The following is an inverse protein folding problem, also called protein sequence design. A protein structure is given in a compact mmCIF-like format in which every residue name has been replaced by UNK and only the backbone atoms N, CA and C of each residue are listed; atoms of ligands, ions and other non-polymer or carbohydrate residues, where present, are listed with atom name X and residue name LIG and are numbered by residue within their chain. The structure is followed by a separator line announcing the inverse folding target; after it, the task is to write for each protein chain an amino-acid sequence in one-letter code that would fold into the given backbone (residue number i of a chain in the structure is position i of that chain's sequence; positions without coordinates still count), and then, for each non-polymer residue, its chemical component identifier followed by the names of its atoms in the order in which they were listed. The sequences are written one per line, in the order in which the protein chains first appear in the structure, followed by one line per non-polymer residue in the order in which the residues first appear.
data_IF_737956804594
#
_entry.id   IF_737956804594
#
_cell.length_a   1.000
_cell.length_b   1.000
_cell.length_c   1.000
_cell.angle_alpha   90.00
_cell.angle_beta   90.00
_cell.angle_gamma   90.00
#
_symmetry.space_group_name_H-M   'P 1'
#
loop_
_entity.id
_entity.type
_entity.pdbx_description
1 polymer ?
#
# COMPACT_ATOMS: atom_id res chain seq x y z
N UNK A 1 2.59 16.36 -2.53
CA UNK A 1 2.08 15.74 -3.21
C UNK A 1 0.87 15.01 -2.19
N UNK A 2 -0.24 15.90 -2.31
CA UNK A 2 -1.45 15.49 -1.75
C UNK A 2 -2.30 14.03 -1.74
N UNK A 3 -2.73 13.80 -0.72
CA UNK A 3 -3.57 12.37 -1.15
C UNK A 3 -4.50 12.54 -2.53
N UNK A 4 -5.19 13.36 -2.80
CA UNK A 4 -5.77 13.57 -3.56
C UNK A 4 -5.01 13.59 -5.34
N UNK A 5 -3.89 14.68 -4.80
CA UNK A 5 -3.42 14.32 -6.21
C UNK A 5 -2.60 12.97 -6.48
N UNK A 6 -2.54 12.35 -5.76
CA UNK A 6 -1.28 11.12 -5.87
C UNK A 6 -2.49 10.12 -6.03
N UNK A 7 -3.64 10.07 -5.61
CA UNK A 7 -5.17 8.78 -6.43
C UNK A 7 -5.14 9.43 -7.71
N UNK A 8 -4.92 10.82 -7.96
CA UNK A 8 -5.64 10.95 -9.79
C UNK A 8 -4.32 11.24 -10.35
N UNK A 9 -3.12 10.50 -10.47
CA UNK A 9 -2.10 10.68 -11.00
C UNK A 9 -2.43 9.94 -12.45
N UNK A 10 -2.40 10.42 -13.79
CA UNK A 10 -2.98 9.76 -14.84
C UNK A 10 -1.73 8.84 -15.50
N UNK A 11 -0.26 8.61 -14.85
CA UNK A 11 0.09 8.05 -14.74
C UNK A 11 0.99 6.81 -14.08
N UNK A 12 1.71 5.87 -14.03
CA UNK A 12 2.35 5.03 -13.31
C UNK A 12 3.35 6.09 -12.35
N UNK A 13 3.63 6.12 -10.90
CA UNK A 13 4.34 6.98 -10.33
C UNK A 13 5.46 6.37 -10.23
N UNK A 14 6.48 5.94 -11.56
CA UNK A 14 7.86 4.95 -11.59
C UNK A 14 8.71 6.07 -10.26
N UNK A 15 8.59 7.33 -10.05
CA UNK A 15 9.29 8.18 -9.08
C UNK A 15 8.99 8.01 -7.81
N UNK A 16 8.14 7.55 -7.51
CA UNK A 16 7.99 7.28 -6.65
C UNK A 16 8.31 6.02 -5.14
N UNK A 17 7.96 5.82 -4.41
CA UNK A 17 8.42 4.43 -3.31
C UNK A 17 7.96 3.45 -3.95
N UNK A 18 8.46 2.12 -3.74
CA UNK A 18 8.06 0.60 -4.29
C UNK A 18 6.35 0.57 -3.79
N UNK A 19 6.38 0.93 -2.35
CA UNK A 19 5.14 0.85 -1.63
C UNK A 19 4.06 1.60 -2.64
N UNK A 20 4.06 3.17 -2.53
CA UNK A 20 2.98 3.78 -3.01
C UNK A 20 3.12 3.97 -4.86
N UNK A 21 3.90 3.18 -5.62
CA UNK A 21 3.42 2.32 -6.80
C UNK A 21 2.83 1.85 -6.67
N UNK A 22 2.88 0.48 -5.96
CA UNK A 22 2.11 -0.69 -5.56
C UNK A 22 0.37 -0.24 -5.23
N UNK A 23 0.01 0.85 -4.19
CA UNK A 23 -1.20 1.28 -4.09
C UNK A 23 -1.48 2.31 -5.25
N UNK A 24 -0.79 2.76 -5.94
CA UNK A 24 -1.54 3.50 -7.38
C UNK A 24 -2.02 2.01 -8.16
N UNK A 25 -1.30 1.10 -8.35
CA UNK A 25 -1.98 0.10 -9.16
C UNK A 25 -3.25 -0.63 -8.50
N UNK A 26 -3.39 -0.74 -7.38
CA UNK A 26 -4.31 -0.82 -6.56
C UNK A 26 -5.59 0.09 -6.58
N UNK A 27 -5.25 1.40 -7.06
CA UNK A 27 -6.51 1.98 -7.02
C UNK A 27 -7.03 2.03 -8.25
N UNK A 28 -6.28 1.36 -9.55
CA UNK A 28 -6.30 2.02 -10.98
C UNK A 28 -7.00 0.55 -10.49
N UNK A 29 -7.38 -0.80 -9.75
CA UNK A 29 -8.30 -2.10 -10.00
C UNK A 29 -6.92 -3.23 -10.28
N UNK A 30 -6.00 -2.93 -10.59
CA UNK A 30 -5.24 -3.54 -10.65
C UNK A 30 -4.10 -4.60 -9.11
N UNK A 31 -4.84 -5.04 -8.44
CA UNK A 31 -4.23 -5.77 -7.76
C UNK A 31 -3.24 -6.89 -8.12
N UNK A 32 -3.28 -7.80 -9.03
CA UNK A 32 -2.26 -8.32 -9.09
C UNK A 32 -0.72 -7.60 -9.35
N UNK A 33 -0.96 -6.25 -10.17
CA UNK A 33 0.51 -5.36 -10.40
C UNK A 33 0.73 -4.94 -8.74
N UNK A 34 -0.32 -4.73 -8.09
CA UNK A 34 0.16 -3.87 -7.01
C UNK A 34 0.90 -5.27 -5.82
N UNK A 35 0.35 -6.01 -6.03
CA UNK A 35 1.01 -6.93 -5.18
C UNK A 35 2.13 -7.65 -5.74
N UNK A 36 2.60 -7.98 -6.95
CA UNK A 36 3.96 -8.43 -7.68
C UNK A 36 4.78 -7.30 -7.42
N UNK A 37 4.37 -6.27 -7.52
CA UNK A 37 5.08 -5.04 -7.45
C UNK A 37 5.75 -4.84 -5.25
N UNK A 38 5.16 -5.56 -4.29
CA UNK A 38 5.69 -5.36 -2.90
C UNK A 38 6.17 -7.04 -2.71
N UNK A 39 5.71 -7.76 -3.53
CA UNK A 39 6.35 -9.35 -3.31
C UNK A 39 7.95 -9.78 -2.86
N UNK A 40 8.71 -8.81 -3.51
CA UNK A 40 10.09 -8.47 -3.99
C UNK A 40 10.36 -7.86 -2.90
N UNK A 41 9.88 -6.32 -2.72
CA UNK A 41 10.36 -5.55 -2.13
C UNK A 41 10.61 -5.58 -0.44
N UNK A 42 11.86 -6.14 0.05
CA UNK A 42 12.33 -6.05 1.28
C UNK A 42 12.52 -5.02 2.23
N UNK A 43 11.23 -4.28 2.30
CA UNK A 43 11.31 -3.23 3.34
C UNK A 43 9.91 -2.18 3.92
N UNK A 44 10.21 -2.25 4.89
CA UNK A 44 8.50 -2.37 6.08
C UNK A 44 7.14 -1.46 5.31
N UNK A 45 7.64 -0.49 4.46
CA UNK A 45 6.47 -0.20 3.89
C UNK A 45 5.80 -0.40 3.10
N UNK A 46 6.38 -1.19 1.74
CA UNK A 46 6.21 -2.29 0.94
C UNK A 46 5.69 -3.55 2.03
N UNK A 47 6.38 -4.00 3.35
CA UNK A 47 5.33 -5.18 3.91
C UNK A 47 4.05 -4.50 4.43
N UNK A 48 3.98 -3.48 4.56
CA UNK A 48 2.91 -2.63 5.07
C UNK A 48 1.61 -2.83 3.76
N UNK A 49 1.91 -2.78 2.40
CA UNK A 49 1.17 -2.44 1.67
C UNK A 49 0.70 -3.94 1.30
N UNK A 50 1.82 -4.81 1.46
CA UNK A 50 1.29 -5.91 1.39
C UNK A 50 0.35 -6.65 2.11
N UNK A 51 0.52 -6.39 3.24
CA UNK A 51 -0.72 -6.61 4.17
C UNK A 51 -2.19 -6.43 3.77
N UNK A 52 -1.97 -5.04 3.49
CA UNK A 52 -3.44 -4.57 3.28
C UNK A 52 -3.91 -5.25 2.09
N UNK A 53 -2.83 -5.47 1.14
CA UNK A 53 -3.70 -6.66 -0.27
C UNK A 53 -3.89 -7.72 0.30
N UNK A 54 -3.98 -8.61 1.23
CA UNK A 54 -4.18 -9.68 1.31
C UNK A 54 -5.10 -9.64 2.52
N UNK A 55 -5.37 -8.55 2.97
CA UNK A 55 -6.57 -8.12 3.29
C UNK A 55 -7.58 -7.85 2.19
N UNK A 56 -7.83 -7.40 1.11
CA UNK A 56 -8.83 -7.05 0.28
C UNK A 56 -8.67 -8.37 -0.52
N UNK A 57 -7.79 -9.59 -0.55
CA UNK A 57 -8.18 -10.54 -1.05
C UNK A 57 -8.76 -11.64 -0.33
N UNK A 58 -8.92 -11.56 0.98
CA UNK A 58 -9.34 -12.47 2.13
C UNK A 58 -8.46 -12.85 2.65
N UNK A 59 -7.28 -13.29 2.49
CA UNK A 59 -6.43 -14.01 3.14
C UNK A 59 -5.93 -12.88 4.57
N UNK A 60 -6.60 -13.26 5.57
CA UNK A 60 -6.88 -12.40 7.13
C UNK A 60 -5.10 -13.10 7.66
N UNK A 61 -4.95 -14.51 7.34
CA UNK A 61 -3.99 -15.09 8.30
C UNK A 61 -2.66 -14.72 7.81
N UNK A 62 -2.34 -14.54 6.31
CA UNK A 62 -1.05 -13.74 5.68
C UNK A 62 -1.04 -12.10 5.64
N UNK A 63 -2.12 -11.85 5.98
CA UNK A 63 -2.36 -10.05 6.15
C UNK A 63 -1.50 -10.07 7.31
N UNK A 64 -1.79 -10.90 8.69
CA UNK A 64 -1.55 -10.48 9.85
C UNK A 64 -0.02 -10.63 9.78
N UNK A 65 0.51 -11.89 9.09
CA UNK A 65 2.16 -12.36 8.42
C UNK A 65 2.76 -10.62 8.43
N UNK A 66 2.45 -9.98 7.37
CA UNK A 66 2.59 -9.20 6.46
C UNK A 66 2.44 -7.64 7.89
N UNK A 67 1.65 -7.61 8.12
CA UNK A 67 1.55 -6.31 9.62
C UNK A 67 2.71 -6.64 10.22
N UNK A 68 2.70 -7.62 10.99
CA UNK A 68 3.90 -8.31 11.75
C UNK A 68 5.24 -7.81 11.65
N UNK A 69 5.17 -8.14 10.51
CA UNK A 69 7.04 -8.03 9.37
C UNK A 69 7.28 -6.30 9.14
N UNK A 70 5.76 -5.78 8.51
CA UNK A 70 5.90 -4.16 8.38
C UNK A 70 5.74 -3.55 9.96
N UNK A 71 5.89 -4.03 10.77
CA UNK A 71 5.88 -3.25 12.54
C UNK A 71 4.52 -2.35 12.22
N UNK A 72 3.29 -2.64 11.81
CA UNK A 72 1.90 -1.67 11.79
C UNK A 72 1.33 -2.39 12.46
N UNK A 73 0.40 -2.00 13.48
CA UNK A 73 -0.68 -2.70 13.72
C UNK A 73 -1.95 -3.19 12.41
N UNK A 74 -2.55 -3.80 12.66
CA UNK A 74 -3.80 -4.74 11.82
C UNK A 74 -4.87 -3.43 11.81
N UNK A 75 -5.09 -3.23 11.04
CA UNK A 75 -6.02 -2.21 10.66
C UNK A 75 -7.57 -2.35 10.72
N UNK A 76 -8.12 -2.06 11.53
CA UNK A 76 -9.50 -2.28 11.76
C UNK A 76 -10.84 -2.13 10.84
N UNK A 77 -10.56 -0.82 10.46
CA UNK A 77 -12.00 0.02 9.77
C UNK A 77 -11.64 -0.93 8.01
N UNK A 78 -12.48 -0.06 7.12
CA UNK A 78 -13.02 -0.81 5.80
C UNK A 78 -11.62 -0.32 4.74
N UNK A 79 -11.41 -1.23 3.66
CA UNK A 79 -10.56 -1.58 2.79
C UNK A 79 -9.92 -0.12 2.30
N UNK A 80 -10.80 0.93 2.32
CA UNK A 80 -10.50 2.32 1.30
C UNK A 80 -10.05 3.62 2.75
N UNK A 81 -10.67 3.30 4.02
CA UNK A 81 -10.15 3.94 4.87
C UNK A 81 -8.53 3.59 5.51
N UNK A 82 -8.39 2.15 5.29
CA UNK A 82 -7.10 2.04 5.29
C UNK A 82 -6.21 2.01 3.87
N UNK A 83 -6.27 2.26 2.73
CA UNK A 83 -6.10 2.59 1.57
C UNK A 83 -5.53 3.51 2.01
N UNK A 84 -6.47 4.64 1.77
CA UNK A 84 -6.20 6.11 2.53
C UNK A 84 -5.37 6.48 3.54
N UNK A 85 -5.11 5.67 4.43
CA UNK A 85 -4.14 5.93 5.60
C UNK A 85 -3.12 5.49 5.55
N UNK A 86 -2.52 4.58 5.29
CA UNK A 86 -1.22 4.20 4.43
C UNK A 86 -0.80 5.16 3.57
N UNK A 87 -1.65 5.42 2.19
CA UNK A 87 -0.98 6.21 1.17
C UNK A 87 -0.33 7.73 1.84
N UNK A 88 -1.46 7.93 2.33
CA UNK A 88 -1.44 9.38 3.17
C UNK A 88 -0.14 9.38 4.02
N UNK A 89 0.54 8.51 4.81
CA UNK A 89 1.56 8.34 5.73
C UNK A 89 2.75 8.01 4.82
N UNK A 90 2.52 7.18 3.59
CA UNK A 90 3.85 6.79 2.77
C UNK A 90 4.13 8.51 2.49
N UNK A 91 3.10 8.91 1.85
CA UNK A 91 3.27 10.43 0.94
C UNK A 91 4.15 11.39 2.08
N UNK A 92 3.61 11.86 3.36
CA UNK A 92 3.74 12.55 4.49
C UNK A 92 5.83 12.48 4.89
N UNK A 93 6.00 11.27 4.67
CA UNK A 93 7.14 9.98 5.05
C UNK A 93 8.69 10.85 3.75
N UNK A 94 7.98 11.39 2.09
CA UNK A 94 8.53 11.49 1.68
C UNK A 94 9.08 13.16 1.00
N UNK A 95 8.16 13.49 2.05
CA UNK A 95 7.66 15.24 2.04
C UNK A 95 9.03 15.50 2.83
N UNK A 96 9.77 15.21 3.99
CA UNK A 96 10.49 15.20 4.85
C UNK A 96 11.87 14.69 4.68
#
# INVERSE_FOLDING_TARGET
MTLTEFAQLPQNPSSLPTALQALWYDRQGNWDKAHEIVQDANDLDSDWVHAYLHRQEGDLNNARYWYNRSRQPFFTSDLKSEWEHIASHLLLKIEN
#
